data_IF_419286616148
#
_entry.id   IF_419286616148
#
_cell.length_a   1.000
_cell.length_b   1.000
_cell.length_c   1.000
_cell.angle_alpha   90.00
_cell.angle_beta   90.00
_cell.angle_gamma   90.00
#
_symmetry.space_group_name_H-M   'P 1'
#
loop_
_entity.id
_entity.type
_entity.pdbx_description
1 polymer ?
#
# COMPACT_ATOMS: atom_id res chain seq x y z
N UNK A 1 -2.37 -1.38 2.30
CA UNK A 1 -0.93 -0.07 2.19
C UNK A 1 -1.12 0.58 0.62
N UNK A 2 -1.01 1.79 1.05
CA UNK A 2 -0.80 2.90 0.25
C UNK A 2 0.94 4.09 0.60
N UNK A 3 1.28 4.67 -0.19
CA UNK A 3 2.84 5.41 -0.19
C UNK A 3 4.09 4.95 -0.03
N UNK A 4 4.79 4.75 0.50
CA UNK A 4 6.46 4.67 0.51
C UNK A 4 6.12 3.19 1.12
N UNK A 5 7.07 2.40 0.10
CA UNK A 5 7.15 1.15 0.19
C UNK A 5 8.47 0.96 1.29
N UNK A 6 8.31 1.13 2.65
CA UNK A 6 8.76 1.60 3.75
C UNK A 6 8.35 1.83 4.85
N UNK A 7 9.04 2.60 5.72
CA UNK A 7 8.47 2.91 7.06
C UNK A 7 7.25 3.82 7.05
N UNK A 8 7.05 4.52 6.25
CA UNK A 8 6.38 5.85 5.99
C UNK A 8 4.97 5.28 5.68
N UNK A 9 4.59 3.87 4.94
CA UNK A 9 3.43 3.10 4.66
C UNK A 9 2.69 3.18 5.02
N UNK A 10 1.51 3.68 4.50
CA UNK A 10 0.21 3.70 4.98
C UNK A 10 -0.92 2.45 4.64
N UNK A 11 -1.27 1.89 6.07
CA UNK A 11 -2.49 0.91 5.77
C UNK A 11 -3.97 1.93 6.30
N UNK A 12 -4.21 1.49 4.90
CA UNK A 12 -5.87 2.45 5.02
C UNK A 12 -6.82 1.27 5.31
N UNK A 13 -7.30 1.80 6.78
CA UNK A 13 -7.92 0.70 7.60
C UNK A 13 -9.48 1.30 7.40
N UNK A 14 -9.64 2.42 6.92
CA UNK A 14 -10.93 3.13 6.54
C UNK A 14 -11.78 2.68 5.31
N UNK A 15 -10.77 1.81 4.40
CA UNK A 15 -11.55 1.55 3.48
C UNK A 15 -11.30 0.06 2.83
N UNK A 16 -10.63 -0.47 3.62
CA UNK A 16 -10.65 -2.25 4.00
C UNK A 16 -12.09 -2.92 4.30
N UNK A 17 -12.17 -3.88 3.03
CA UNK A 17 -13.26 -4.50 3.21
C UNK A 17 -13.28 -5.91 2.94
N UNK A 18 -14.41 -7.20 3.66
CA UNK A 18 -14.18 -8.10 3.41
C UNK A 18 -15.91 -8.64 2.63
N UNK A 19 -15.73 -8.78 1.29
CA UNK A 19 -16.86 -8.83 0.61
C UNK A 19 -17.12 -7.52 0.42
N UNK A 20 -18.52 -7.03 0.70
CA UNK A 20 -19.07 -5.54 1.17
C UNK A 20 -19.26 -5.64 2.27
N UNK A 21 -18.59 -5.70 3.36
CA UNK A 21 -18.65 -5.06 4.66
C UNK A 21 -17.16 -4.85 5.43
N UNK A 22 -17.05 -3.60 6.31
CA UNK A 22 -16.26 -2.69 6.72
C UNK A 22 -15.47 -3.91 7.28
N UNK A 23 -13.62 -4.29 6.85
CA UNK A 23 -12.81 -5.32 8.43
C UNK A 23 -13.50 -4.86 9.34
N UNK A 24 -13.92 -4.11 9.88
CA UNK A 24 -13.60 -3.75 11.67
C UNK A 24 -15.24 -4.23 12.02
N UNK A 25 -16.64 -3.99 11.19
CA UNK A 25 -17.85 -4.61 11.09
C UNK A 25 -17.40 -6.15 11.23
N UNK A 26 -16.73 -7.07 9.76
CA UNK A 26 -16.62 -7.95 9.71
C UNK A 26 -15.90 -9.38 10.96
N UNK A 27 -14.59 -8.00 11.57
CA UNK A 27 -14.11 -8.73 13.11
C UNK A 27 -15.29 -8.74 13.86
N UNK A 28 -15.78 -7.48 14.12
CA UNK A 28 -17.21 -7.88 15.47
C UNK A 28 -18.46 -9.16 15.30
N UNK A 29 -18.42 -9.59 13.83
CA UNK A 29 -19.49 -10.43 13.50
C UNK A 29 -18.97 -11.86 13.88
N UNK A 30 -17.30 -11.96 13.33
CA UNK A 30 -16.84 -13.35 13.61
C UNK A 30 -16.42 -13.38 15.09
N UNK A 31 -16.26 -12.70 15.78
CA UNK A 31 -15.84 -12.76 17.32
C UNK A 31 -14.93 -12.29 17.13
N UNK A 32 -13.67 -11.49 16.68
CA UNK A 32 -12.61 -11.00 16.54
C UNK A 32 -12.67 -9.43 16.01
N UNK A 33 -12.72 -8.94 17.44
CA UNK A 33 -13.11 -7.37 16.81
C UNK A 33 -11.47 -6.58 16.43
N UNK A 34 -11.50 -6.01 15.54
CA UNK A 34 -10.04 -4.83 15.17
C UNK A 34 -9.55 -3.78 16.49
N UNK A 35 -9.68 -4.53 17.23
CA UNK A 35 -8.97 -2.98 18.20
C UNK A 35 -8.13 -2.85 17.94
N UNK A 36 -7.81 -1.92 18.93
CA UNK A 36 -6.34 -0.95 18.73
C UNK A 36 -4.72 -1.85 18.42
N UNK A 37 -5.04 -2.73 19.51
CA UNK A 37 -3.94 -4.00 19.80
C UNK A 37 -3.64 -4.41 18.75
N UNK A 38 -4.98 -5.10 17.59
CA UNK A 38 -4.96 -5.88 16.45
C UNK A 38 -4.36 -5.16 15.93
N UNK A 39 -4.75 -3.81 15.19
CA UNK A 39 -4.58 -2.86 14.44
C UNK A 39 -2.80 -2.32 14.25
N UNK A 40 -2.53 -2.37 15.75
CA UNK A 40 -0.93 -1.42 15.86
C UNK A 40 0.01 -3.16 15.54
N UNK A 41 -0.73 -4.43 16.18
CA UNK A 41 0.49 -5.87 15.70
C UNK A 41 0.03 -5.79 14.39
N UNK A 42 -0.93 -5.93 13.72
CA UNK A 42 -0.70 -6.18 12.44
C UNK A 42 0.28 -5.07 11.59
N UNK A 43 0.24 -3.65 11.68
CA UNK A 43 0.93 -2.64 11.43
C UNK A 43 2.00 -3.15 11.27
N UNK A 44 2.80 -3.26 12.90
CA UNK A 44 4.02 -3.73 13.10
C UNK A 44 4.27 -5.13 12.30
N UNK A 45 3.28 -5.65 12.42
CA UNK A 45 4.03 -7.24 11.48
C UNK A 45 3.76 -6.80 10.21
N UNK A 46 3.52 -6.02 9.05
CA UNK A 46 3.43 -5.69 8.02
C UNK A 46 4.39 -4.88 7.90
N UNK A 47 4.73 -3.61 8.23
CA UNK A 47 5.55 -2.56 8.54
C UNK A 47 7.52 -3.32 8.63
N UNK A 48 7.21 -4.13 9.46
CA UNK A 48 8.80 -4.82 9.90
C UNK A 48 8.46 -5.92 9.26
N UNK A 49 7.80 -6.59 8.47
CA UNK A 49 7.63 -7.87 7.61
C UNK A 49 9.67 -7.84 7.00
N UNK A 50 10.17 -7.28 6.27
CA UNK A 50 11.51 -6.85 5.79
C UNK A 50 12.41 -7.46 6.35
N UNK A 51 12.47 -6.51 7.46
CA UNK A 51 13.68 -6.40 8.87
C UNK A 51 13.52 -8.34 9.24
N UNK A 52 12.58 -8.74 9.79
CA UNK A 52 12.47 -9.67 10.27
C UNK A 52 13.18 -11.06 9.20
N UNK A 53 12.68 -10.66 8.05
CA UNK A 53 13.16 -12.40 7.19
C UNK A 53 14.69 -11.68 6.47
N UNK A 54 15.43 -10.50 6.83
CA UNK A 54 16.66 -10.37 6.42
C UNK A 54 17.24 -10.31 8.05
N UNK A 55 16.61 -10.58 9.02
CA UNK A 55 17.73 -10.89 10.25
C UNK A 55 18.11 -12.24 10.28
N UNK A 56 16.65 -13.02 9.71
CA UNK A 56 16.55 -14.36 9.59
C UNK A 56 17.43 -15.13 8.48
N UNK A 57 17.40 -14.44 7.04
CA UNK A 57 17.60 -15.22 5.83
C UNK A 57 18.51 -14.22 4.92
N UNK A 58 18.98 -12.80 5.55
CA UNK A 58 20.12 -11.96 4.75
C UNK A 58 19.01 -11.33 4.09
N UNK A 59 18.43 -11.75 3.11
CA UNK A 59 17.73 -10.79 2.13
C UNK A 59 16.06 -11.70 2.22
N UNK A 60 15.13 -10.95 1.49
CA UNK A 60 14.18 -10.99 0.47
C UNK A 60 13.63 -10.79 -0.17
N UNK A 61 13.25 -12.39 -1.31
CA UNK A 61 13.15 -12.27 -2.28
C UNK A 61 11.85 -13.35 -3.48
N UNK A 62 11.93 -13.86 -2.38
CA UNK A 62 10.53 -14.84 -2.46
C UNK A 62 9.11 -14.14 -3.08
N UNK A 63 8.86 -13.31 -1.50
CA UNK A 63 7.40 -12.50 -1.94
C UNK A 63 7.55 -11.44 -3.17
N UNK A 64 8.40 -10.59 -2.90
CA UNK A 64 8.92 -9.58 -4.31
C UNK A 64 8.47 -10.34 -5.58
N UNK A 65 9.36 -11.54 -5.81
CA UNK A 65 9.48 -12.59 -7.02
C UNK A 65 7.53 -12.37 -7.15
N UNK A 66 7.22 -13.22 -6.11
CA UNK A 66 5.50 -12.78 -6.82
C UNK A 66 5.00 -11.88 -7.17
N UNK A 67 5.01 -10.72 -6.29
CA UNK A 67 4.59 -9.60 -6.77
C UNK A 67 4.61 -9.05 -8.07
N UNK A 68 5.88 -9.51 -8.37
CA UNK A 68 6.74 -9.05 -9.87
C UNK A 68 6.11 -9.89 -10.81
N UNK A 69 5.60 -11.34 -10.73
CA UNK A 69 5.25 -12.15 -11.73
C UNK A 69 3.64 -11.84 -11.57
N UNK A 70 2.79 -11.12 -10.47
CA UNK A 70 1.64 -10.66 -10.36
C UNK A 70 1.65 -9.53 -11.46
N UNK A 71 2.63 -8.53 -11.70
CA UNK A 71 2.23 -7.16 -12.36
C UNK A 71 2.74 -7.72 -13.80
N UNK A 72 3.61 -8.67 -14.08
CA UNK A 72 3.88 -8.94 -15.16
C UNK A 72 2.51 -9.56 -16.42
N UNK A 73 2.25 -10.56 -15.71
CA UNK A 73 0.94 -10.77 -16.05
C UNK A 73 -0.31 -9.69 -16.46
N UNK A 74 -0.62 -9.35 -15.35
CA UNK A 74 -1.45 -7.91 -15.50
C UNK A 74 -1.20 -7.17 -17.13
N UNK A 75 0.38 -6.90 -17.03
CA UNK A 75 0.90 -6.42 -18.20
C UNK A 75 0.28 -7.56 -19.41
N UNK A 76 1.08 -8.35 -19.61
CA UNK A 76 1.31 -9.29 -20.28
C UNK A 76 -0.40 -8.91 -20.84
N UNK A 77 -1.30 -9.56 -20.19
CA UNK A 77 -2.89 -10.14 -20.42
C UNK A 77 -3.24 -8.59 -20.50
N UNK A 78 -3.23 -7.48 -20.52
CA UNK A 78 -4.01 -6.40 -20.45
C UNK A 78 -5.17 -6.55 -19.66
N UNK A 79 -4.54 -7.19 -18.55
CA UNK A 79 -5.89 -7.55 -17.30
C UNK A 79 -6.49 -6.47 -16.47
N UNK A 80 -6.18 -4.67 -16.99
CA UNK A 80 -6.81 -3.99 -16.43
C UNK A 80 -6.99 -4.10 -14.91
N UNK A 81 -6.01 -4.82 -13.86
CA UNK A 81 -5.77 -4.88 -12.52
C UNK A 81 -5.78 -3.89 -12.00
N UNK A 82 -7.08 -4.19 -11.00
CA UNK A 82 -6.43 -2.83 -9.93
C UNK A 82 -5.30 -3.34 -8.95
N UNK A 83 -4.05 -2.50 -9.05
CA UNK A 83 -3.04 -3.27 -8.01
C UNK A 83 -2.08 -2.12 -7.39
N UNK A 84 -1.83 -2.27 -5.83
CA UNK A 84 -1.48 -0.70 -5.57
C UNK A 84 0.30 -0.72 -5.88
N UNK A 85 0.96 0.16 -6.62
CA UNK A 85 2.20 -0.13 -7.68
C UNK A 85 2.42 1.60 -7.49
N UNK A 86 3.81 1.93 -7.68
CA UNK A 86 4.43 3.37 -7.86
C UNK A 86 4.27 3.55 -9.06
N UNK A 87 4.35 5.18 -9.08
CA UNK A 87 4.05 5.93 -10.88
C UNK A 87 4.47 7.53 -9.96
N UNK A 88 5.39 8.17 -10.88
CA UNK A 88 5.52 9.85 -10.47
C UNK A 88 4.19 10.50 -11.22
N UNK A 89 3.92 10.79 -9.90
CA UNK A 89 2.45 11.84 -9.92
C UNK A 89 2.89 13.89 -10.09
N UNK A 90 1.96 13.96 -10.15
CA UNK A 90 2.68 16.02 -10.07
C UNK A 90 2.15 15.92 -8.60
N UNK A 91 0.90 15.42 -8.33
CA UNK A 91 1.04 15.45 -6.82
C UNK A 91 0.37 14.39 -5.43
N UNK A 92 0.13 14.03 -4.90
CA UNK A 92 -0.46 13.50 -4.22
C UNK A 92 -0.27 14.04 -2.40
N UNK A 93 -1.83 14.82 -2.02
CA UNK A 93 -2.31 14.86 -0.91
C UNK A 93 -1.49 16.25 -0.20
N UNK A 94 -1.41 17.36 -1.53
CA UNK A 94 -0.41 18.33 -1.39
C UNK A 94 0.92 18.67 -1.72
N UNK A 95 1.52 17.26 -2.26
CA UNK A 95 2.96 17.29 -1.75
C UNK A 95 3.25 16.53 -3.33
N UNK A 96 4.14 17.20 -4.07
CA UNK A 96 5.07 16.51 -4.81
C UNK A 96 5.84 17.69 -6.11
N UNK A 97 6.37 17.02 -7.08
CA UNK A 97 5.95 15.82 -7.78
C UNK A 97 6.54 14.68 -7.26
N UNK A 98 5.74 13.33 -7.09
CA UNK A 98 6.70 12.16 -6.43
C UNK A 98 6.15 11.05 -6.77
N UNK A 99 7.10 9.59 -6.55
CA UNK A 99 6.31 8.41 -7.22
C UNK A 99 6.39 7.54 -6.07
N UNK A 100 5.38 7.49 -5.16
CA UNK A 100 4.29 6.55 -4.52
C UNK A 100 3.48 5.76 -4.72
N UNK A 101 3.17 4.40 -4.05
CA UNK A 101 1.58 3.35 -4.10
C UNK A 101 0.30 4.15 -3.67
N UNK A 102 -0.36 3.99 -5.28
CA UNK A 102 -1.30 3.75 -5.10
C UNK A 102 -2.14 2.73 -5.87
N UNK A 103 -4.24 2.63 -5.23
CA UNK A 103 -4.40 1.58 -6.12
C UNK A 103 -4.77 2.00 -7.29
N UNK A 104 -3.77 1.30 -8.56
CA UNK A 104 -3.65 1.74 -10.15
C UNK A 104 -4.08 0.77 -10.99
N UNK A 105 -5.05 1.15 -12.02
CA UNK A 105 -5.01 0.07 -13.15
C UNK A 105 -4.16 -0.36 -14.12
N UNK A 106 -3.74 -1.40 -14.13
CA UNK A 106 -2.60 -1.96 -14.68
C UNK A 106 -2.64 -2.91 -16.14
N UNK A 107 -2.97 -2.20 -17.21
CA UNK A 107 -2.73 -3.03 -18.28
C UNK A 107 -1.29 -3.01 -19.54
N UNK A 108 -1.90 -3.59 -20.70
CA UNK A 108 -1.03 -3.61 -21.87
C UNK A 108 -0.09 -2.70 -21.77
N UNK A 109 -0.42 -1.32 -21.55
CA UNK A 109 0.17 -0.13 -21.84
C UNK A 109 0.83 -0.02 -20.72
N UNK A 110 1.03 -0.61 -19.54
CA UNK A 110 1.21 -0.49 -17.51
C UNK A 110 0.72 0.32 -17.29
N UNK A 111 0.35 1.44 -16.69
CA UNK A 111 -0.62 2.23 -15.98
C UNK A 111 -1.52 3.01 -16.41
N UNK A 112 -3.01 2.53 -16.60
CA UNK A 112 -3.92 3.11 -17.36
C UNK A 112 -4.57 4.28 -16.36
N UNK A 113 -4.90 3.68 -15.13
CA UNK A 113 -5.86 5.10 -14.33
C UNK A 113 -4.96 4.76 -12.92
N UNK A 114 -5.31 5.89 -11.94
CA UNK A 114 -5.13 5.93 -10.28
C UNK A 114 -6.54 5.75 -9.80
N UNK A 115 -7.00 5.16 -8.81
CA UNK A 115 -8.05 5.49 -8.24
C UNK A 115 -7.84 5.77 -7.13
N UNK A 116 -8.55 6.61 -6.13
CA UNK A 116 -8.22 7.52 -5.07
C UNK A 116 -9.56 6.50 -3.72
N UNK A 117 -9.18 5.83 -3.18
CA UNK A 117 -9.59 5.55 -1.45
C UNK A 117 -10.54 6.67 -1.05
N UNK A 118 -11.31 6.09 -0.72
CA UNK A 118 -11.80 7.17 0.68
C UNK A 118 -10.57 7.07 2.17
N UNK A 119 -10.02 8.03 2.29
CA UNK A 119 -9.05 8.42 3.19
C UNK A 119 -9.55 9.27 4.74
N UNK A 120 -9.60 8.69 5.78
CA UNK A 120 -9.79 9.68 7.41
C UNK A 120 -8.74 10.48 7.39
N UNK A 121 -9.16 11.85 7.70
CA UNK A 121 -8.09 12.95 7.69
C UNK A 121 -6.91 12.41 8.36
N UNK A 122 -6.41 11.19 9.26
CA UNK A 122 -5.50 10.48 9.81
C UNK A 122 -4.60 9.99 8.77
N UNK A 123 -5.21 8.96 7.73
CA UNK A 123 -4.95 8.43 6.90
C UNK A 123 -4.43 9.12 5.46
N UNK A 124 -5.09 10.67 5.32
CA UNK A 124 -4.93 11.97 4.20
C UNK A 124 -3.36 12.12 4.87
N UNK A 125 -3.31 12.31 6.49
CA UNK A 125 -2.20 13.36 6.93
C UNK A 125 -1.01 12.19 6.62
N UNK A 126 -1.17 10.90 7.20
CA UNK A 126 0.12 10.05 7.25
C UNK A 126 0.49 10.20 5.48
N UNK A 127 -0.46 9.50 4.49
CA UNK A 127 0.17 9.60 3.32
C UNK A 127 0.47 11.30 2.71
N UNK A 128 0.23 12.41 3.07
CA UNK A 128 1.02 13.54 2.94
C UNK A 128 2.36 13.64 3.17
N UNK A 129 2.42 12.86 4.28
CA UNK A 129 3.73 12.54 5.50
C UNK A 129 4.39 11.63 5.00
N UNK A 130 4.56 10.64 4.23
CA UNK A 130 4.75 9.63 2.99
C UNK A 130 5.00 10.59 2.06
N UNK A 131 4.55 11.29 1.30
CA UNK A 131 4.88 11.59 0.16
C UNK A 131 6.05 13.10 0.14
N UNK A 132 5.99 13.33 1.46
CA UNK A 132 7.34 14.52 2.12
C UNK A 132 8.43 13.76 2.11
N UNK A 133 7.82 11.98 2.95
CA UNK A 133 9.45 11.46 3.00
C UNK A 133 10.32 11.16 1.96
N UNK A 134 9.75 10.87 0.96
CA UNK A 134 10.13 10.43 -0.65
C UNK A 134 10.68 11.60 -1.34
N UNK A 135 9.92 12.95 -1.02
CA UNK A 135 10.60 14.32 -1.91
C UNK A 135 11.58 14.40 -0.78
N UNK A 136 11.54 14.72 0.23
CA UNK A 136 12.99 14.79 0.75
C UNK A 136 13.90 14.55 0.43
N UNK A 137 13.69 12.62 0.34
CA UNK A 137 15.24 11.75 0.25
C UNK A 137 15.59 11.86 -1.20
N UNK A 138 14.63 12.33 -2.56
CA UNK A 138 15.11 12.46 -3.66
C UNK A 138 15.58 13.82 -3.77
N UNK A 139 15.71 14.84 -3.07
CA UNK A 139 16.56 16.34 -2.78
C UNK A 139 18.02 16.19 -2.34
N UNK A 140 18.28 14.80 -1.57
CA UNK A 140 19.94 14.75 -1.26
C UNK A 140 19.68 13.65 -0.47
#
# INVERSE_FOLDING_TARGET
VLGEHGDSEVLCWSSADVGSIAVSEYGRQVGRPLDDAARQRIDEAVRRAAYRIIEGKGATWFGIAGGLVRICRAIRGDERAVLTVSMLGDEVEGVGPVALSLPRVVGGSGIVGTLWPSLTPAESAALAQSARVIVAAAAG
#
